data_IF_376455570826
#
_entry.id   IF_376455570826
#
_cell.length_a   1.000
_cell.length_b   1.000
_cell.length_c   1.000
_cell.angle_alpha   90.00
_cell.angle_beta   90.00
_cell.angle_gamma   90.00
#
_symmetry.space_group_name_H-M   'P 1'
#
loop_
_entity.id
_entity.type
_entity.pdbx_description
1 polymer ?
#
# COMPACT_ATOMS: atom_id res chain seq x y z
N UNK A 1 6.97 19.27 -3.43
CA UNK A 1 6.88 18.07 -3.27
C UNK A 1 7.77 17.47 -4.39
N UNK A 2 8.58 17.02 -4.27
CA UNK A 2 9.58 16.44 -5.38
C UNK A 2 8.82 14.98 -5.57
N UNK A 3 8.18 15.33 -6.80
CA UNK A 3 7.81 13.65 -7.91
C UNK A 3 8.56 12.69 -7.27
N UNK A 4 7.75 11.55 -6.72
CA UNK A 4 8.26 10.26 -6.05
C UNK A 4 8.97 9.34 -7.69
N UNK A 5 10.38 8.83 -7.64
CA UNK A 5 10.68 8.28 -8.57
C UNK A 5 9.94 7.26 -9.12
N UNK A 6 9.63 6.37 -8.09
CA UNK A 6 8.27 5.49 -8.68
C UNK A 6 6.94 6.30 -9.93
N UNK A 7 6.69 7.23 -9.29
CA UNK A 7 5.81 8.00 -10.08
C UNK A 7 6.06 8.46 -11.58
N UNK A 8 7.25 8.66 -11.28
CA UNK A 8 8.36 8.96 -12.99
C UNK A 8 8.64 7.79 -13.44
N UNK A 9 9.13 7.06 -13.06
CA UNK A 9 9.66 5.77 -14.03
C UNK A 9 7.94 4.98 -14.73
N UNK A 10 7.09 5.08 -13.48
CA UNK A 10 5.44 4.54 -13.67
C UNK A 10 5.12 5.82 -15.42
N UNK A 11 5.25 6.98 -15.22
CA UNK A 11 5.07 7.75 -16.72
C UNK A 11 5.71 7.29 -17.56
N UNK A 12 7.54 7.35 -17.35
CA UNK A 12 8.19 7.07 -18.35
C UNK A 12 8.38 5.45 -19.26
N UNK A 13 7.86 4.41 -18.47
CA UNK A 13 7.71 3.06 -18.96
C UNK A 13 8.97 2.21 -18.85
N UNK A 14 9.62 2.50 -18.27
CA UNK A 14 11.00 1.78 -18.19
C UNK A 14 11.10 0.62 -17.73
N UNK A 15 12.01 -0.63 -18.42
CA UNK A 15 12.31 -1.56 -18.71
C UNK A 15 13.73 -1.92 -17.82
N UNK A 16 13.46 -2.83 -17.38
CA UNK A 16 14.94 -3.51 -16.27
C UNK A 16 15.12 -4.71 -16.96
N UNK A 17 16.75 -5.12 -16.94
CA UNK A 17 17.11 -6.55 -16.86
C UNK A 17 17.26 -7.13 -15.42
N UNK A 18 16.91 -8.33 -15.71
CA UNK A 18 16.27 -8.99 -14.01
C UNK A 18 18.03 -9.82 -14.01
N UNK A 19 18.36 -9.49 -12.69
CA UNK A 19 19.82 -9.64 -12.11
C UNK A 19 19.34 -11.21 -11.26
N UNK A 20 20.10 -12.16 -11.04
CA UNK A 20 19.81 -13.53 -10.15
C UNK A 20 20.88 -13.60 -8.82
N UNK A 21 19.22 -13.06 -7.88
CA UNK A 21 19.70 -13.77 -6.83
C UNK A 21 19.48 -15.38 -6.34
N UNK A 22 20.52 -16.02 -5.87
CA UNK A 22 20.02 -17.35 -5.42
C UNK A 22 20.53 -17.47 -3.47
N UNK A 23 19.99 -17.82 -3.00
CA UNK A 23 19.92 -18.35 -1.13
C UNK A 23 20.04 -17.13 -0.40
N UNK A 24 19.08 -17.00 0.60
CA UNK A 24 18.53 -16.10 1.18
C UNK A 24 17.50 -15.57 1.03
N UNK A 25 17.04 -14.81 2.37
CA UNK A 25 16.15 -13.98 2.50
C UNK A 25 16.09 -12.87 1.23
N UNK A 26 14.73 -12.67 0.42
CA UNK A 26 15.05 -11.59 -0.48
C UNK A 26 14.94 -10.25 -0.13
N UNK A 27 15.92 -9.41 -0.37
CA UNK A 27 16.19 -8.29 -0.32
C UNK A 27 15.16 -7.27 -0.95
N UNK A 28 14.87 -6.48 -0.12
CA UNK A 28 14.30 -5.33 -0.97
C UNK A 28 14.79 -4.13 -2.17
N UNK A 29 14.82 -4.47 -3.17
CA UNK A 29 15.66 -3.85 -4.86
C UNK A 29 14.72 -2.66 -5.02
N UNK A 30 15.60 -1.63 -4.03
CA UNK A 30 15.45 -0.45 -4.51
C UNK A 30 16.44 0.46 -4.79
N UNK A 31 16.40 0.69 -6.40
CA UNK A 31 17.13 2.12 -7.06
C UNK A 31 16.77 3.08 -6.93
N UNK A 32 17.62 4.16 -6.99
CA UNK A 32 17.39 5.50 -6.85
C UNK A 32 15.97 5.56 -6.38
N UNK A 33 15.64 5.15 -5.23
CA UNK A 33 14.26 5.36 -4.49
C UNK A 33 13.06 4.73 -5.05
N UNK A 34 13.27 4.36 -6.05
CA UNK A 34 12.08 3.40 -7.09
C UNK A 34 12.66 1.98 -6.68
N UNK A 35 11.21 1.18 -6.30
CA UNK A 35 11.53 -0.01 -6.18
C UNK A 35 11.58 -0.84 -7.84
N UNK A 36 12.56 -1.84 -8.03
CA UNK A 36 12.77 -2.53 -9.02
C UNK A 36 12.71 -4.42 -9.09
N UNK A 37 11.81 -4.15 -10.04
CA UNK A 37 11.66 -6.07 -10.00
C UNK A 37 12.96 -6.83 -10.45
N UNK A 38 13.36 -7.60 -9.99
CA UNK A 38 14.46 -8.90 -10.47
C UNK A 38 13.86 -10.53 -10.52
N UNK A 39 14.61 -11.45 -10.41
CA UNK A 39 14.57 -12.61 -10.53
C UNK A 39 13.73 -13.13 -9.50
N UNK A 40 13.88 -12.65 -7.99
CA UNK A 40 13.57 -13.13 -7.13
C UNK A 40 12.12 -13.04 -6.63
N UNK A 41 11.83 -11.57 -7.31
CA UNK A 41 10.62 -10.80 -7.22
C UNK A 41 9.79 -11.55 -8.50
N UNK A 42 9.99 -11.76 -9.43
CA UNK A 42 9.48 -12.55 -10.37
C UNK A 42 8.85 -14.13 -9.92
N UNK A 43 9.85 -15.15 -9.68
CA UNK A 43 9.37 -15.89 -8.65
C UNK A 43 8.57 -15.93 -7.33
N UNK A 44 8.26 -15.09 -6.65
CA UNK A 44 7.83 -15.16 -5.59
C UNK A 44 6.65 -14.65 -5.91
N UNK A 45 6.32 -13.46 -6.56
CA UNK A 45 4.74 -13.04 -7.31
C UNK A 45 4.71 -14.23 -8.30
N UNK A 46 5.38 -15.47 -8.91
CA UNK A 46 4.84 -16.25 -9.95
C UNK A 46 3.94 -17.34 -9.13
N UNK A 47 4.79 -17.44 -8.25
CA UNK A 47 4.21 -18.82 -7.22
C UNK A 47 2.74 -18.21 -6.36
N UNK A 48 2.39 -16.85 -6.20
CA UNK A 48 1.24 -16.57 -5.89
C UNK A 48 0.26 -16.49 -7.20
N UNK A 49 0.37 -15.57 -8.42
CA UNK A 49 -0.27 -15.98 -9.40
C UNK A 49 -0.86 -14.20 -9.29
N UNK A 50 -1.18 -13.54 -10.68
CA UNK A 50 -2.27 -12.62 -10.31
C UNK A 50 -3.66 -13.12 -10.33
N UNK A 51 -4.37 -14.18 -10.28
CA UNK A 51 -5.35 -14.72 -9.78
C UNK A 51 -5.68 -14.48 -8.41
N UNK A 52 -5.10 -14.83 -7.82
CA UNK A 52 -4.95 -14.56 -6.13
C UNK A 52 -4.42 -13.14 -6.24
N UNK A 53 -3.99 -12.64 -6.19
CA UNK A 53 -3.88 -11.06 -6.02
C UNK A 53 -4.52 -10.01 -6.79
N UNK A 54 -5.87 -10.64 -7.53
CA UNK A 54 -7.01 -10.14 -7.87
C UNK A 54 -8.05 -10.50 -6.45
N UNK A 55 -8.00 -11.60 -6.07
CA UNK A 55 -8.48 -11.78 -5.16
C UNK A 55 -8.38 -11.45 -3.74
N UNK A 56 -7.03 -11.49 -3.59
CA UNK A 56 -6.44 -10.38 -2.55
C UNK A 56 -6.90 -9.42 -2.65
N UNK A 57 -6.43 -8.41 -3.07
CA UNK A 57 -7.21 -6.26 -3.76
C UNK A 57 -8.33 -6.39 -3.66
N UNK A 58 -9.44 -7.74 -4.29
CA UNK A 58 -10.40 -7.59 -3.96
C UNK A 58 -11.17 -7.78 -2.04
N UNK A 59 -10.66 -8.52 -1.76
CA UNK A 59 -11.24 -9.16 0.02
C UNK A 59 -10.54 -7.90 0.39
N UNK A 60 -9.52 -6.53 0.35
CA UNK A 60 -9.06 -5.98 1.07
C UNK A 60 -9.76 -4.66 0.70
N UNK A 61 -10.32 -4.35 -0.87
CA UNK A 61 -11.74 -3.18 -0.51
C UNK A 61 -13.17 -3.88 -0.52
N UNK A 62 -13.48 -4.91 -0.04
CA UNK A 62 -14.27 -4.98 1.01
C UNK A 62 -14.06 -4.76 2.29
N UNK A 63 -12.90 -4.54 2.76
CA UNK A 63 -12.88 -4.48 4.17
C UNK A 63 -12.73 -2.80 4.21
N UNK A 64 -12.10 -2.72 3.20
CA UNK A 64 -12.04 -1.02 3.09
C UNK A 64 -13.15 -0.16 2.62
N UNK A 65 -14.15 -0.82 1.88
CA UNK A 65 -15.50 0.10 2.07
C UNK A 65 -16.10 -0.42 3.56
N UNK A 66 -16.06 -1.18 4.13
CA UNK A 66 -16.95 -0.53 5.40
C UNK A 66 -16.21 -0.02 6.43
N UNK A 67 -15.11 -0.14 6.16
CA UNK A 67 -14.23 0.74 7.28
C UNK A 67 -14.28 2.40 6.72
N UNK A 68 -15.02 3.36 8.14
CA UNK A 68 -15.78 4.46 7.99
C UNK A 68 -14.38 5.34 7.69
N UNK A 69 -13.17 5.18 8.10
CA UNK A 69 -12.26 5.64 8.29
C UNK A 69 -11.17 5.56 6.44
N UNK A 70 -11.32 4.36 6.18
CA UNK A 70 -10.75 4.49 4.50
C UNK A 70 -11.69 4.45 3.63
N UNK A 71 -12.90 4.05 4.14
CA UNK A 71 -13.85 4.41 3.01
C UNK A 71 -13.76 5.71 3.07
N UNK A 72 -13.90 6.38 3.26
CA UNK A 72 -13.87 8.12 3.19
C UNK A 72 -12.91 8.48 2.01
N UNK A 73 -12.28 7.70 1.84
CA UNK A 73 -11.18 8.42 0.67
C UNK A 73 -11.30 7.72 -0.70
N UNK A 74 -12.74 6.36 -0.21
CA UNK A 74 -12.98 5.96 -1.59
C UNK A 74 -14.45 6.18 -2.27
N UNK A 75 -14.26 7.39 -3.48
CA UNK A 75 -15.07 8.17 -3.80
C UNK A 75 -16.60 7.18 -3.93
N UNK A 76 -16.49 5.87 -5.03
CA UNK A 76 -17.11 4.77 -5.38
C UNK A 76 -16.91 3.92 -5.13
N UNK A 77 -17.77 2.99 -4.89
CA UNK A 77 -17.58 1.14 -4.90
C UNK A 77 -17.23 0.77 -5.81
N UNK A 78 -18.04 1.06 -7.07
CA UNK A 78 -18.54 0.36 -8.29
C UNK A 78 -16.99 0.26 -9.32
N UNK A 79 -16.36 1.67 -9.39
CA UNK A 79 -15.01 1.47 -9.48
C UNK A 79 -13.90 0.33 -9.65
N UNK A 80 -12.86 0.16 -10.63
CA UNK A 80 -12.10 -1.19 -10.78
C UNK A 80 -10.90 -0.93 -9.77
N UNK A 81 -11.07 -0.72 -8.28
CA UNK A 81 -10.10 -0.06 -7.96
C UNK A 81 -9.33 -1.61 -7.45
N UNK A 82 -10.19 -2.56 -7.25
CA UNK A 82 -9.00 -3.82 -6.73
C UNK A 82 -8.69 -4.57 -7.83
N UNK A 83 -8.84 -4.36 -8.94
CA UNK A 83 -8.45 -4.87 -10.29
C UNK A 83 -7.20 -4.23 -10.60
N UNK A 84 -7.34 -2.85 -10.85
CA UNK A 84 -6.09 -1.57 -10.86
C UNK A 84 -4.82 -2.28 -9.84
N UNK A 85 -5.43 -2.31 -8.63
CA UNK A 85 -4.43 -3.02 -7.60
C UNK A 85 -3.82 -3.67 -7.93
N UNK A 86 -3.94 -4.82 -8.20
CA UNK A 86 -3.74 -6.02 -8.50
C UNK A 86 -2.80 -6.33 -9.62
N UNK A 87 -3.07 -5.47 -10.79
CA UNK A 87 -1.91 -5.53 -12.06
C UNK A 87 -1.26 -4.19 -11.48
N UNK A 88 -1.07 -3.56 -10.94
CA UNK A 88 0.52 -2.64 -10.34
C UNK A 88 1.12 -3.41 -9.54
N UNK A 89 0.91 -4.07 -8.45
CA UNK A 89 1.67 -5.18 -7.52
C UNK A 89 2.13 -5.74 -8.58
N UNK A 90 1.47 -6.67 -9.57
CA UNK A 90 1.86 -7.53 -10.37
C UNK A 90 2.82 -7.42 -11.64
N UNK A 91 2.73 -6.02 -11.98
CA UNK A 91 3.78 -5.12 -12.66
C UNK A 91 5.06 -5.32 -11.45
N UNK A 92 5.04 -4.10 -10.79
CA UNK A 92 5.90 -4.18 -9.66
C UNK A 92 6.85 -4.84 -9.65
N UNK A 93 6.35 -6.24 -9.39
CA UNK A 93 7.29 -7.31 -9.18
C UNK A 93 7.58 -8.38 -10.19
N UNK A 94 7.33 -7.96 -11.06
CA UNK A 94 7.70 -8.25 -12.77
C UNK A 94 6.94 -9.44 -13.75
N UNK A 95 5.84 -9.30 -13.44
CA UNK A 95 4.65 -10.24 -14.11
C UNK A 95 4.25 -9.44 -15.42
N UNK A 96 4.87 -9.07 -16.02
CA UNK A 96 5.08 -8.53 -17.13
C UNK A 96 4.45 -6.64 -16.82
N UNK A 97 3.32 -6.44 -17.86
CA UNK A 97 3.28 -5.01 -18.25
C UNK A 97 1.63 -4.61 -18.21
N UNK A 98 0.58 -5.69 -17.01
CA UNK A 98 -0.53 -5.50 -17.27
C UNK A 98 -0.87 -4.42 -16.45
N UNK A 99 -0.55 -3.46 -15.60
CA UNK A 99 -1.13 -1.93 -15.29
C UNK A 99 -0.86 -0.79 -16.49
N UNK A 100 0.51 -0.83 -17.20
CA UNK A 100 0.69 -0.13 -18.21
C UNK A 100 -0.19 -0.44 -19.14
N UNK A 101 -0.48 -1.68 -19.44
CA UNK A 101 -1.51 -1.91 -21.03
C UNK A 101 -2.96 -1.05 -20.90
N UNK A 102 -3.48 -1.83 -19.44
CA UNK A 102 -4.88 -1.67 -19.13
C UNK A 102 -4.96 -0.13 -18.81
N UNK A 103 -4.24 0.40 -18.56
CA UNK A 103 -4.14 2.26 -18.21
C UNK A 103 -4.55 2.92 -19.65
N UNK A 104 -3.78 1.98 -20.87
CA UNK A 104 -3.72 2.85 -22.37
C UNK A 104 -5.42 3.19 -22.57
N UNK A 105 -6.23 2.37 -22.12
CA UNK A 105 -7.80 2.43 -22.59
C UNK A 105 -8.56 2.63 -21.12
N UNK A 106 -8.05 2.95 -20.36
CA UNK A 106 -8.57 3.69 -18.61
C UNK A 106 -9.59 4.74 -19.14
N UNK A 107 -10.82 4.56 -18.74
CA UNK A 107 -11.65 5.53 -18.47
C UNK A 107 -11.79 6.31 -17.33
N UNK A 108 -11.45 7.86 -17.10
CA UNK A 108 -11.12 7.84 -15.59
C UNK A 108 -11.86 9.36 -15.69
N UNK A 109 -13.45 9.56 -15.61
CA UNK A 109 -13.77 11.08 -15.20
C UNK A 109 -13.47 11.61 -14.67
N UNK A 110 -13.65 12.92 -14.58
CA UNK A 110 -13.69 14.28 -13.77
C UNK A 110 -14.86 13.92 -12.98
N UNK A 111 -15.13 14.48 -11.10
CA UNK A 111 -15.59 14.18 -10.53
C UNK A 111 -16.13 15.78 -9.93
N UNK A 112 -17.08 16.43 -9.46
CA UNK A 112 -17.08 17.10 -8.61
C UNK A 112 -17.11 17.21 -7.25
N UNK A 113 -16.44 17.79 -6.50
CA UNK A 113 -16.56 18.00 -5.29
C UNK A 113 -16.05 18.95 -4.36
N UNK A 114 -17.50 19.36 -3.78
CA UNK A 114 -17.45 20.72 -2.53
C UNK A 114 -17.24 21.94 -3.56
N UNK A 115 -17.86 22.12 -4.83
CA UNK A 115 -17.42 23.26 -6.05
C UNK A 115 -16.02 23.13 -6.54
N UNK A 116 -15.18 21.97 -6.67
CA UNK A 116 -14.08 21.88 -7.78
C UNK A 116 -14.57 20.96 -8.27
N UNK A 117 -14.12 20.83 -10.00
CA UNK A 117 -13.45 19.43 -10.53
C UNK A 117 -12.55 19.04 -10.53
N UNK A 118 -12.46 17.91 -9.67
CA UNK A 118 -11.15 17.03 -9.86
C UNK A 118 -11.40 15.86 -10.75
N UNK A 119 -9.62 15.67 -11.43
CA UNK A 119 -9.74 14.62 -12.41
C UNK A 119 -9.66 13.44 -11.59
N UNK A 120 -10.09 12.60 -12.58
CA UNK A 120 -10.48 10.81 -11.99
C UNK A 120 -9.22 10.38 -11.96
N UNK A 121 -8.87 9.27 -11.51
CA UNK A 121 -8.30 8.23 -10.62
C UNK A 121 -7.14 7.42 -12.21
N UNK A 122 -6.33 8.17 -13.11
CA UNK A 122 -6.08 7.47 -13.99
C UNK A 122 -4.96 6.65 -13.61
N UNK A 123 -3.66 7.47 -12.83
CA UNK A 123 -2.94 6.87 -12.98
C UNK A 123 -2.52 6.80 -11.05
N UNK A 124 -1.25 5.94 -10.33
CA UNK A 124 -1.11 6.39 -8.85
C UNK A 124 -1.48 7.69 -8.56
N UNK A 125 -0.89 8.35 -9.17
CA UNK A 125 -1.17 10.27 -8.57
C UNK A 125 -1.95 10.99 -8.55
N UNK A 126 -2.51 10.50 -9.47
CA UNK A 126 -4.26 10.85 -9.54
C UNK A 126 -5.95 10.30 -9.24
N UNK A 127 -5.05 8.99 -8.79
CA UNK A 127 -5.82 8.55 -7.45
C UNK A 127 -5.62 8.55 -6.68
N UNK A 128 -4.41 8.71 -5.96
CA UNK A 128 -4.01 9.39 -4.46
C UNK A 128 -4.91 10.88 -4.05
N UNK A 129 -4.60 11.95 -5.29
CA UNK A 129 -5.04 13.20 -5.14
C UNK A 129 -6.76 12.79 -5.44
N UNK A 130 -7.07 12.33 -6.15
CA UNK A 130 -8.90 11.96 -5.79
C UNK A 130 -9.52 11.83 -4.44
N UNK A 131 -8.44 10.64 -3.97
CA UNK A 131 -8.90 10.19 -2.55
C UNK A 131 -8.56 11.44 -1.81
N UNK A 132 -7.79 12.14 -1.85
CA UNK A 132 -7.57 13.05 -0.74
C UNK A 132 -9.14 14.39 -0.99
N UNK A 133 -9.42 14.51 -2.08
CA UNK A 133 -10.39 15.21 -2.28
C UNK A 133 -11.70 14.45 -2.30
N UNK A 134 -12.31 13.27 -2.40
CA UNK A 134 -13.05 12.53 -1.87
C UNK A 134 -14.62 13.12 -1.34
N UNK A 135 -15.55 13.51 -1.86
CA UNK A 135 -16.30 14.42 -1.24
C UNK A 135 -17.52 13.65 -0.19
N UNK A 136 -17.08 12.35 -0.02
CA UNK A 136 -16.93 11.45 1.66
C UNK A 136 -16.54 12.09 3.11
N UNK A 137 -15.21 12.58 2.55
CA UNK A 137 -13.99 13.07 3.70
C UNK A 137 -15.33 14.44 4.20
N UNK A 138 -15.15 15.22 5.42
CA UNK A 138 -15.17 15.93 6.14
C UNK A 138 -14.90 17.63 5.72
N UNK A 139 -15.27 18.34 6.09
CA UNK A 139 -14.71 19.99 5.18
C UNK A 139 -13.68 20.12 6.14
N UNK A 140 -13.17 19.56 7.05
CA UNK A 140 -12.07 19.88 7.90
C UNK A 140 -11.00 19.21 7.25
N UNK A 141 -10.99 17.87 6.39
CA UNK A 141 -10.13 16.93 5.80
C UNK A 141 -10.32 16.85 4.67
N UNK A 142 -10.96 17.74 4.03
CA UNK A 142 -10.54 17.47 2.42
C UNK A 142 -9.26 18.17 2.30
N UNK A 143 -8.44 17.75 0.79
CA UNK A 143 -7.28 17.95 0.57
C UNK A 143 -6.43 17.74 1.38
N UNK A 144 -6.55 17.12 2.48
CA UNK A 144 -5.77 16.97 3.78
C UNK A 144 -4.84 15.18 3.04
N UNK A 145 -3.59 15.17 2.79
CA UNK A 145 -2.56 14.03 3.11
C UNK A 145 -3.26 12.85 3.96
N UNK A 146 -3.00 11.56 3.32
CA UNK A 146 -2.93 10.51 4.62
C UNK A 146 -1.65 11.41 5.94
N UNK A 147 -2.31 10.57 7.06
CA UNK A 147 -1.91 10.63 8.23
C UNK A 147 -1.97 9.34 8.68
N UNK A 148 -0.37 9.43 10.05
CA UNK A 148 -0.79 7.95 10.53
C UNK A 148 -1.08 6.79 10.54
N UNK A 149 -2.31 7.59 10.87
CA UNK A 149 -3.40 6.68 11.58
C UNK A 149 -4.16 6.19 10.37
N UNK A 150 -4.55 6.07 9.19
CA UNK A 150 -4.72 6.17 8.18
C UNK A 150 -4.01 5.52 7.55
N UNK A 151 -2.54 5.42 7.51
CA UNK A 151 -1.69 4.50 7.12
C UNK A 151 -1.81 2.81 7.69
N UNK A 152 -1.33 3.03 8.92
CA UNK A 152 -1.77 1.88 9.83
C UNK A 152 -3.08 1.23 9.67
N UNK A 153 -4.13 2.00 9.56
CA UNK A 153 -5.67 1.19 9.70
C UNK A 153 -5.12 0.45 7.88
N UNK A 154 -4.82 1.07 6.98
CA UNK A 154 -4.68 0.77 5.42
C UNK A 154 -4.13 -0.43 6.09
N UNK A 155 -3.12 -0.46 6.39
CA UNK A 155 -1.70 -1.58 6.17
C UNK A 155 -2.16 -2.60 7.03
N UNK A 156 -3.39 -2.86 8.08
CA UNK A 156 -3.51 -3.79 9.00
C UNK A 156 -4.85 -4.17 8.10
N UNK A 157 -5.82 -3.47 7.65
CA UNK A 157 -7.09 -4.18 6.93
C UNK A 157 -6.08 -5.13 5.30
N UNK A 158 -5.00 -4.48 4.79
CA UNK A 158 -4.21 -5.03 3.84
C UNK A 158 -3.85 -6.09 3.98
N UNK A 159 -2.75 -6.25 4.97
CA UNK A 159 -2.48 -7.51 6.02
C UNK A 159 -3.46 -8.28 5.88
N UNK A 160 -4.96 -8.14 6.32
CA UNK A 160 -5.68 -9.08 7.26
C UNK A 160 -5.90 -9.62 5.59
N UNK A 161 -6.57 -8.97 4.70
CA UNK A 161 -6.91 -9.45 3.59
C UNK A 161 -5.96 -10.12 2.84
N UNK A 162 -4.83 -10.35 3.08
CA UNK A 162 -3.49 -10.77 2.29
C UNK A 162 -4.04 -12.33 2.90
N UNK A 163 -4.05 -12.16 4.26
CA UNK A 163 -4.17 -13.54 5.35
C UNK A 163 -5.37 -14.23 5.06
N UNK A 164 -6.62 -13.67 4.78
CA UNK A 164 -7.76 -13.98 4.32
C UNK A 164 -7.62 -15.29 3.34
N UNK A 165 -6.82 -14.50 2.08
CA UNK A 165 -6.64 -15.43 0.61
C UNK A 165 -5.60 -16.42 0.99
N UNK A 166 -4.64 -16.37 1.68
CA UNK A 166 -3.95 -17.11 1.93
C UNK A 166 -2.17 -16.61 1.12
N UNK A 167 -2.17 -15.38 0.93
CA UNK A 167 -0.62 -14.99 1.03
C UNK A 167 0.48 -13.89 0.88
N UNK A 168 0.03 -14.37 2.73
CA UNK A 168 1.31 -13.35 3.44
C UNK A 168 1.54 -14.36 4.85
N UNK A 169 1.27 -15.45 4.67
CA UNK A 169 2.16 -16.48 5.85
C UNK A 169 3.78 -17.06 5.60
N UNK A 170 4.01 -17.04 4.06
CA UNK A 170 5.19 -17.61 3.26
C UNK A 170 6.51 -16.56 3.03
N UNK A 171 7.60 -16.94 1.82
CA UNK A 171 7.87 -15.99 1.38
C UNK A 171 7.76 -15.41 0.47
N UNK A 172 6.89 -14.99 -0.10
CA UNK A 172 6.27 -13.81 -0.72
C UNK A 172 5.65 -12.90 0.35
N UNK A 173 4.85 -13.49 1.51
CA UNK A 173 4.61 -12.44 2.01
C UNK A 173 5.41 -11.63 2.96
N UNK A 174 6.96 -12.37 3.23
CA UNK A 174 7.69 -12.09 4.07
C UNK A 174 8.20 -10.18 3.22
N UNK A 175 8.37 -10.71 1.79
CA UNK A 175 9.06 -10.01 0.85
C UNK A 175 7.84 -8.59 0.76
N UNK A 176 6.44 -9.15 0.75
CA UNK A 176 5.60 -8.25 0.74
C UNK A 176 5.12 -6.84 2.02
N UNK A 177 5.82 -7.46 3.16
CA UNK A 177 5.70 -6.46 3.94
C UNK A 177 7.00 -5.36 3.58
N UNK A 178 7.93 -6.11 3.89
CA UNK A 178 8.78 -4.94 2.72
C UNK A 178 8.46 -3.88 2.07
N UNK A 179 8.14 -4.58 0.89
CA UNK A 179 7.44 -3.81 -0.32
C UNK A 179 6.23 -2.92 0.39
N UNK A 180 5.63 -3.14 1.07
CA UNK A 180 4.70 -2.15 1.30
C UNK A 180 5.22 -1.19 2.17
N UNK A 181 5.67 -1.31 3.52
CA UNK A 181 6.62 -0.17 4.30
C UNK A 181 7.33 0.62 3.21
N UNK A 182 7.99 -0.01 2.36
CA UNK A 182 8.20 1.13 1.16
C UNK A 182 7.39 2.39 0.16
N UNK A 183 6.73 1.46 0.04
CA UNK A 183 5.44 2.47 -0.88
C UNK A 183 4.94 3.22 0.27
N UNK A 184 4.63 2.63 1.54
CA UNK A 184 3.61 3.36 2.17
C UNK A 184 4.55 4.99 2.76
N UNK A 185 5.88 5.22 2.40
CA UNK A 185 6.46 5.74 2.76
C UNK A 185 6.78 7.34 2.32
N UNK A 186 6.08 6.87 0.73
CA UNK A 186 5.88 8.21 0.11
C UNK A 186 4.54 8.61 0.19
N UNK A 187 3.50 8.06 1.26
CA UNK A 187 2.30 9.08 1.61
C UNK A 187 2.58 9.38 2.89
N UNK A 188 3.18 8.45 3.70
CA UNK A 188 3.44 9.07 5.03
C UNK A 188 4.91 8.41 5.61
N UNK A 189 6.14 9.46 5.71
CA UNK A 189 6.96 9.53 6.02
C UNK A 189 7.53 7.85 7.03
N UNK A 190 6.37 8.24 8.64
CA UNK A 190 6.57 8.06 9.22
C UNK A 190 6.02 6.47 10.06
N UNK A 191 4.88 6.25 8.39
CA UNK A 191 4.21 5.00 8.41
C UNK A 191 4.98 3.85 8.32
N UNK A 192 6.54 3.95 7.88
CA UNK A 192 6.86 2.29 7.02
C UNK A 192 7.27 1.74 8.57
N UNK A 193 7.79 2.05 10.05
CA UNK A 193 8.35 1.44 10.90
C UNK A 193 6.65 0.32 11.43
N UNK A 194 6.24 0.96 11.12
CA UNK A 194 4.58 -0.24 11.89
C UNK A 194 4.04 -0.90 10.62
N UNK A 195 4.85 -1.29 9.48
CA UNK A 195 4.08 -2.63 8.63
C UNK A 195 4.38 -4.28 8.94
N UNK A 196 5.68 -4.23 9.92
CA UNK A 196 5.64 -5.03 10.69
C UNK A 196 4.36 -5.82 11.27
N UNK A 197 4.72 -4.80 12.39
CA UNK A 197 3.63 -4.81 13.57
C UNK A 197 1.68 -4.64 13.09
N UNK A 198 1.57 -4.22 11.78
CA UNK A 198 0.47 -4.42 10.96
C UNK A 198 0.03 -6.15 10.82
N UNK A 199 1.02 -6.50 10.05
CA UNK A 199 1.27 -7.63 9.91
C UNK A 199 1.05 -8.86 10.94
N UNK A 200 1.38 -8.41 11.93
CA UNK A 200 1.26 -9.55 13.18
C UNK A 200 -0.09 -8.99 13.63
N UNK A 201 -0.23 -7.72 13.93
CA UNK A 201 -1.92 -7.27 14.10
C UNK A 201 -2.79 -8.13 13.20
N UNK A 202 -2.66 -8.67 12.42
CA UNK A 202 -3.44 -9.30 11.02
C UNK A 202 -3.73 -10.55 11.53
N UNK A 203 -2.27 -11.28 12.46
CA UNK A 203 -2.35 -12.81 12.71
C UNK A 203 -3.01 -13.20 13.92
N UNK A 204 -3.47 -12.27 14.35
CA UNK A 204 -4.05 -12.78 15.68
C UNK A 204 -5.77 -12.40 15.70
N UNK A 205 -6.78 -13.32 15.72
CA UNK A 205 -7.87 -13.33 15.07
C UNK A 205 -8.46 -11.89 16.35
N UNK A 206 -8.27 -12.46 17.69
CA UNK A 206 -8.64 -11.50 18.27
C UNK A 206 -8.90 -9.90 18.12
N UNK A 207 -7.66 -9.71 17.58
CA UNK A 207 -7.47 -8.04 16.94
C UNK A 207 -8.75 -7.63 15.86
N UNK A 208 -8.79 -8.73 15.06
CA UNK A 208 -10.06 -8.22 13.98
C UNK A 208 -11.20 -8.37 14.51
N UNK A 209 -11.32 -9.53 15.88
CA UNK A 209 -12.84 -9.48 16.53
C UNK A 209 -13.06 -7.81 17.29
N UNK A 210 -11.99 -7.49 17.86
CA UNK A 210 -12.30 -6.00 18.27
C UNK A 210 -12.52 -4.91 17.74
N UNK A 211 -11.92 -4.91 16.57
CA UNK A 211 -12.27 -3.87 15.51
C UNK A 211 -13.56 -4.24 15.02
N UNK A 212 -14.04 -5.36 14.85
CA UNK A 212 -15.50 -5.99 14.30
C UNK A 212 -16.10 -4.83 15.61
N UNK A 213 -16.30 -5.83 17.21
CA UNK A 213 -16.66 -5.24 18.45
C UNK A 213 -17.22 -3.69 18.44
N UNK A 214 -16.02 -2.62 17.85
CA UNK A 214 -15.77 -1.59 18.25
C UNK A 214 -16.20 -0.69 17.16
N UNK A 215 -17.16 -1.48 16.39
CA UNK A 215 -17.65 -0.58 15.21
C UNK A 215 -17.09 -0.57 14.10
N UNK A 216 -15.79 -0.85 13.39
CA UNK A 216 -14.79 -1.31 12.74
C UNK A 216 -14.10 -0.36 12.98
N UNK A 217 -13.45 -0.09 13.83
CA UNK A 217 -12.51 1.36 14.18
C UNK A 217 -11.66 0.78 15.25
N UNK A 218 -10.58 0.91 14.45
CA UNK A 218 -9.44 0.52 15.01
C UNK A 218 -8.84 1.62 16.68
N UNK A 219 -9.61 2.31 17.31
CA UNK A 219 -9.44 2.65 18.27
C UNK A 219 -7.73 3.12 19.26
N UNK A 220 -7.33 2.02 18.91
CA UNK A 220 -5.94 1.78 19.27
C UNK A 220 -4.60 2.69 18.35
N UNK A 221 -5.40 3.29 17.62
CA UNK A 221 -4.80 4.15 16.73
C UNK A 221 -5.01 5.52 16.58
N UNK A 222 -6.05 5.78 17.08
CA UNK A 222 -6.52 7.05 16.56
C UNK A 222 -6.45 7.92 17.05
N UNK A 223 -5.71 9.39 16.97
CA UNK A 223 -5.40 10.26 17.54
C UNK A 223 -3.83 10.03 18.31
N UNK A 224 -2.64 9.10 18.05
CA UNK A 224 -2.05 9.31 18.10
C UNK A 224 -0.85 9.80 17.86
N UNK A 225 0.23 10.53 18.91
CA UNK A 225 1.22 11.40 17.84
C UNK A 225 2.50 10.22 17.86
N UNK A 226 3.26 10.38 17.16
CA UNK A 226 4.17 9.85 16.42
C UNK A 226 5.48 9.19 17.64
N UNK A 227 5.55 9.20 18.82
CA UNK A 227 6.20 8.98 20.32
C UNK A 227 5.15 7.68 20.46
N UNK A 228 3.72 8.04 20.53
CA UNK A 228 3.32 7.53 21.57
C UNK A 228 2.58 6.27 20.53
N UNK A 229 2.83 6.45 19.05
CA UNK A 229 2.81 5.09 18.46
C UNK A 229 3.92 4.58 18.60
N UNK A 230 5.11 4.82 18.19
CA UNK A 230 6.21 4.30 18.47
C UNK A 230 6.71 3.64 19.72
N UNK A 231 6.04 3.64 20.63
CA UNK A 231 5.80 3.03 21.75
C UNK A 231 5.08 2.00 21.62
N UNK A 232 4.43 1.73 21.19
CA UNK A 232 3.76 0.23 20.63
C UNK A 232 4.77 -0.45 19.92
N UNK A 233 5.62 0.04 19.35
CA UNK A 233 6.64 -0.79 18.75
C UNK A 233 7.69 -1.56 19.83
N UNK A 234 8.18 -2.71 19.83
CA UNK A 234 9.31 -3.01 20.19
C UNK A 234 11.03 -2.23 19.80
N UNK A 235 11.35 -1.88 20.74
CA UNK A 235 12.57 -0.72 20.68
C UNK A 235 13.70 -0.80 19.15
N UNK A 236 14.04 -2.29 19.19
CA UNK A 236 14.09 -3.01 17.99
C UNK A 236 13.88 -2.32 16.54
N UNK A 237 12.34 -2.03 16.80
CA UNK A 237 11.79 -1.81 14.96
C UNK A 237 11.27 -0.38 15.23
N UNK A 238 11.94 0.39 16.09
CA UNK A 238 11.26 1.97 15.94
C UNK A 238 12.07 2.82 15.12
N UNK A 239 13.43 2.30 14.56
CA UNK A 239 14.03 3.15 13.84
C UNK A 239 13.89 2.85 12.34
N UNK A 240 13.79 4.00 11.86
CA UNK A 240 13.53 4.35 10.23
C UNK A 240 14.27 5.33 9.68
N UNK A 241 15.01 5.27 8.26
CA UNK A 241 16.08 6.32 8.09
C UNK A 241 15.49 5.95 6.26
N UNK A 242 14.73 5.54 5.71
CA UNK A 242 14.29 6.00 4.36
C UNK A 242 15.12 5.44 3.34
N UNK A 243 15.33 5.04 1.98
CA UNK A 243 15.73 4.46 0.95
C UNK A 243 16.39 5.47 0.28
N UNK A 244 17.07 6.62 0.82
CA UNK A 244 18.18 7.49 0.56
C UNK A 244 18.93 7.58 1.47
N UNK A 245 18.76 7.30 2.95
CA UNK A 245 19.53 7.52 3.74
C UNK A 245 21.22 6.31 3.69
N UNK A 246 22.20 7.23 4.00
CA UNK A 246 23.57 5.91 4.12
C UNK A 246 23.84 4.75 5.10
N UNK A 247 22.55 5.40 6.77
CA UNK A 247 22.30 4.04 7.07
C UNK A 247 21.60 3.67 6.74
N UNK A 248 21.13 2.28 5.95
CA UNK A 248 20.03 1.59 5.81
C UNK A 248 19.50 1.03 7.24
N UNK A 249 18.20 1.08 7.45
CA UNK A 249 17.84 0.18 7.97
C UNK A 249 16.24 -0.34 7.91
N UNK A 250 15.69 -1.12 7.86
CA UNK A 250 14.35 -1.79 7.47
C UNK A 250 13.69 -0.99 7.53
N UNK A 251 12.96 -1.29 6.08
CA UNK A 251 13.11 -2.93 5.60
C UNK A 251 13.96 -2.71 4.60
N UNK A 252 15.00 -1.95 4.65
CA UNK A 252 16.37 -2.19 3.42
C UNK A 252 17.76 -2.55 3.68
N UNK A 253 17.66 -2.83 5.18
CA UNK A 253 18.50 -3.83 5.53
C UNK A 253 18.37 -4.99 5.88
#
# INVERSE_FOLDING_TARGET
MDEDPDMIAERLGESYELEEETGGEVALNVVNSSHRPNAATVRLASSVGLKKLKEFTARFYELAFEDPQIDAFIREHGDHHSERFALWIAEKFGLGKPWTEERKSRVSPAFESRGYVVDGAFDRSSAHFAAWHSPKRSKERWGDHFKLDDCRVWMRLHFKAARDVGIIDDEFGRYYVKFIAHFVSVYERTAPQFARESARWSEDPSNFQRYLDDGRTMRDLKGLTLPQALAQLPDHERGYTGSTAPLKLWPYA
#
